data_IF_602580750759
#
_entry.id   IF_602580750759
#
_cell.length_a   1.000
_cell.length_b   1.000
_cell.length_c   1.000
_cell.angle_alpha   90.00
_cell.angle_beta   90.00
_cell.angle_gamma   90.00
#
_symmetry.space_group_name_H-M   'P 1'
#
loop_
_entity.id
_entity.type
_entity.pdbx_description
1 polymer ?
#
# COMPACT_ATOMS: atom_id res chain seq x y z
N UNK A 1 -9.13 -28.24 5.66
CA UNK A 1 -7.81 -27.58 5.95
C UNK A 1 -8.16 -25.96 5.05
N UNK A 2 -7.51 -24.92 5.20
CA UNK A 2 -8.24 -23.98 4.36
C UNK A 2 -7.37 -24.06 2.94
N UNK A 3 -7.44 -24.34 2.09
CA UNK A 3 -6.73 -24.40 0.54
C UNK A 3 -6.48 -23.10 0.08
N UNK A 4 -6.48 -22.15 1.02
CA UNK A 4 -6.00 -20.28 0.30
C UNK A 4 -4.40 -20.77 -0.17
N UNK A 5 -4.11 -20.02 -1.09
CA UNK A 5 -2.44 -19.64 -1.28
C UNK A 5 -2.81 -18.71 -2.58
N UNK A 6 -2.11 -17.00 -1.40
CA UNK A 6 -1.41 -16.11 -1.93
C UNK A 6 -0.95 -15.84 -2.72
N UNK A 7 -1.44 -15.29 -3.83
CA UNK A 7 -0.36 -14.67 -4.83
C UNK A 7 -0.31 -13.00 -4.56
N UNK A 8 0.56 -12.42 -4.12
CA UNK A 8 1.14 -10.84 -3.63
C UNK A 8 1.81 -10.38 -4.71
N UNK A 9 1.89 -9.73 -5.71
CA UNK A 9 2.45 -8.55 -6.86
C UNK A 9 3.05 -7.57 -5.79
N UNK A 10 3.95 -6.42 -6.19
CA UNK A 10 4.33 -5.76 -5.58
C UNK A 10 4.89 -5.84 -3.85
N UNK A 11 5.26 -7.80 -3.65
CA UNK A 11 5.68 -8.00 -2.20
C UNK A 11 6.12 -7.22 -1.46
N UNK A 12 7.52 -6.76 -2.36
CA UNK A 12 8.28 -6.12 -1.28
C UNK A 12 8.39 -4.67 -1.52
N UNK A 13 7.07 -4.15 -1.83
CA UNK A 13 6.56 -2.93 -1.56
C UNK A 13 6.02 -2.70 0.22
N UNK A 14 5.96 -1.34 0.44
CA UNK A 14 4.92 -1.10 1.83
C UNK A 14 3.97 -1.83 2.05
N UNK A 15 3.27 -1.53 1.91
CA UNK A 15 1.54 -2.88 1.99
C UNK A 15 1.75 -3.78 1.86
N UNK A 16 2.30 -4.37 0.59
CA UNK A 16 3.33 -5.60 0.22
C UNK A 16 3.79 -6.93 1.60
N UNK A 17 5.08 -6.07 1.63
CA UNK A 17 5.75 -6.47 2.94
C UNK A 17 4.91 -6.36 4.37
N UNK A 18 3.77 -5.74 4.80
CA UNK A 18 2.83 -6.04 5.71
C UNK A 18 1.72 -7.29 5.19
N UNK A 19 1.28 -7.31 4.23
CA UNK A 19 0.60 -8.53 3.97
C UNK A 19 1.40 -10.04 3.54
N UNK A 20 2.78 -9.69 3.17
CA UNK A 20 2.77 -10.59 3.36
C UNK A 20 3.53 -11.37 5.17
N UNK A 21 3.40 -10.81 5.91
CA UNK A 21 3.54 -10.60 7.40
C UNK A 21 2.88 -11.44 7.79
N UNK A 22 1.49 -10.87 7.56
CA UNK A 22 0.04 -11.17 7.90
C UNK A 22 -0.26 -12.80 7.74
N UNK A 23 -0.42 -13.14 6.43
CA UNK A 23 0.09 -14.52 6.03
C UNK A 23 0.88 -15.34 6.56
N UNK A 24 1.86 -15.09 6.24
CA UNK A 24 3.48 -16.02 7.05
C UNK A 24 2.81 -16.06 8.00
N UNK A 25 2.66 -15.08 8.83
CA UNK A 25 2.59 -15.57 10.77
C UNK A 25 1.41 -16.29 10.71
N UNK A 26 0.07 -16.32 10.02
CA UNK A 26 -1.10 -17.31 10.05
C UNK A 26 -0.85 -18.54 9.18
N UNK A 27 0.23 -18.65 8.72
CA UNK A 27 0.87 -20.28 8.26
C UNK A 27 0.41 -20.33 6.77
N UNK A 28 -0.11 -19.44 6.26
CA UNK A 28 -1.10 -19.43 5.05
C UNK A 28 -0.04 -19.62 3.73
N UNK A 29 0.26 -20.30 2.52
CA UNK A 29 0.67 -20.66 2.00
C UNK A 29 0.77 -19.13 0.92
N UNK A 30 2.02 -18.45 0.92
CA UNK A 30 2.20 -17.54 0.59
C UNK A 30 3.29 -16.99 -0.60
N UNK A 31 2.50 -16.51 -1.90
CA UNK A 31 3.98 -16.64 -3.42
C UNK A 31 3.96 -15.16 -3.56
N UNK A 32 5.02 -14.93 -3.77
CA UNK A 32 5.28 -13.04 -4.41
C UNK A 32 5.88 -13.11 -5.80
N UNK A 33 5.25 -12.23 -6.15
CA UNK A 33 5.60 -11.48 -7.69
C UNK A 33 6.41 -10.09 -7.42
N UNK A 34 7.27 -10.33 -8.05
CA UNK A 34 8.37 -8.60 -7.25
C UNK A 34 9.40 -8.45 -8.82
N UNK A 35 9.62 -7.69 -9.29
CA UNK A 35 10.75 -7.48 -10.25
C UNK A 35 12.08 -7.44 -9.15
N UNK A 36 12.26 -6.48 -8.15
CA UNK A 36 12.99 -6.98 -7.22
C UNK A 36 13.35 -8.04 -6.48
N UNK A 37 14.57 -8.11 -6.18
CA UNK A 37 14.52 -9.47 -5.06
C UNK A 37 14.90 -8.67 -3.43
N UNK A 38 14.71 -7.05 -3.58
CA UNK A 38 15.46 -6.83 -2.17
C UNK A 38 14.33 -6.95 -1.44
N UNK A 39 14.88 -7.72 -0.19
CA UNK A 39 13.76 -7.78 0.74
C UNK A 39 13.82 -7.34 2.16
N UNK A 40 14.98 -6.03 2.02
CA UNK A 40 14.90 -5.22 3.40
C UNK A 40 13.78 -4.73 3.73
N UNK A 41 12.86 -4.46 2.94
CA UNK A 41 11.36 -3.95 3.98
C UNK A 41 10.82 -5.20 4.84
N UNK A 42 10.99 -6.80 4.06
CA UNK A 42 10.17 -7.70 4.73
C UNK A 42 11.26 -7.99 6.01
N UNK A 43 12.36 -7.97 5.89
CA UNK A 43 13.45 -8.31 6.75
C UNK A 43 13.59 -6.92 7.93
N UNK A 44 12.60 -5.96 8.08
CA UNK A 44 12.31 -4.76 9.49
C UNK A 44 11.06 -6.05 10.03
N UNK A 45 10.17 -6.69 8.95
CA UNK A 45 8.91 -7.03 9.51
C UNK A 45 9.14 -8.73 10.34
N UNK A 46 9.32 -9.19 9.76
CA UNK A 46 9.92 -10.66 9.59
C UNK A 46 11.10 -11.44 10.12
N UNK A 47 11.04 -12.36 11.04
CA UNK A 47 12.23 -12.77 10.87
C UNK A 47 12.86 -13.48 9.39
N UNK A 48 14.05 -14.68 9.83
CA UNK A 48 14.56 -14.88 8.64
C UNK A 48 13.69 -16.23 8.17
N UNK A 49 13.45 -17.03 9.41
CA UNK A 49 12.52 -18.08 9.11
C UNK A 49 11.29 -18.21 8.93
N UNK A 50 9.97 -16.97 9.37
CA UNK A 50 8.96 -16.40 8.86
C UNK A 50 9.62 -16.07 7.11
N UNK A 51 10.19 -15.06 6.44
CA UNK A 51 10.95 -15.05 5.56
C UNK A 51 10.95 -16.23 4.41
N UNK A 52 11.78 -17.55 5.52
CA UNK A 52 12.03 -18.73 4.55
C UNK A 52 10.40 -19.48 3.86
N UNK A 53 9.69 -19.06 4.65
CA UNK A 53 7.90 -19.73 4.32
C UNK A 53 7.29 -19.39 3.08
N UNK A 54 7.57 -18.20 2.73
CA UNK A 54 6.98 -17.53 1.31
C UNK A 54 8.16 -17.78 0.52
N UNK A 55 7.80 -17.87 -0.61
CA UNK A 55 7.79 -18.31 -1.86
C UNK A 55 7.91 -17.41 -2.93
N UNK A 56 9.56 -17.02 -3.00
CA UNK A 56 9.85 -15.30 -4.21
C UNK A 56 10.05 -16.19 -5.18
N UNK A 57 9.32 -15.57 -5.94
CA UNK A 57 9.31 -15.60 -7.65
C UNK A 57 9.65 -14.28 -8.47
N UNK A 58 10.34 -13.73 -8.90
CA UNK A 58 10.85 -12.86 -9.86
C UNK A 58 10.22 -12.94 -11.04
N UNK A 59 9.82 -11.73 -11.59
CA UNK A 59 8.83 -11.09 -12.84
C UNK A 59 8.92 -9.66 -13.03
N UNK A 60 8.63 -9.45 -14.73
CA UNK A 60 7.83 -8.15 -14.47
C UNK A 60 6.23 -8.41 -15.14
N UNK A 61 5.29 -7.43 -14.06
CA UNK A 61 3.87 -7.66 -14.30
C UNK A 61 3.57 -7.19 -16.12
N UNK A 62 4.88 -6.21 -16.13
CA UNK A 62 4.14 -5.69 -17.77
C UNK A 62 4.39 -7.02 -18.82
N UNK A 63 5.01 -8.26 -18.24
CA UNK A 63 4.99 -9.31 -19.27
C UNK A 63 4.31 -10.19 -19.18
N UNK A 64 3.15 -10.35 -19.61
CA UNK A 64 2.29 -11.41 -19.79
C UNK A 64 2.71 -12.72 -19.05
N UNK A 65 3.95 -13.12 -20.21
CA UNK A 65 4.59 -14.59 -20.03
C UNK A 65 4.94 -15.03 -18.53
N UNK A 66 5.90 -14.00 -18.11
CA UNK A 66 6.21 -14.06 -16.55
C UNK A 66 5.17 -14.06 -15.46
N UNK A 67 3.68 -13.06 -15.63
CA UNK A 67 2.31 -13.63 -15.11
C UNK A 67 2.32 -14.69 -15.17
N UNK A 68 1.92 -15.53 -16.10
CA UNK A 68 1.80 -16.55 -16.15
C UNK A 68 2.46 -17.92 -15.94
N UNK A 69 4.10 -17.77 -16.20
CA UNK A 69 4.60 -18.71 -15.33
C UNK A 69 4.40 -18.81 -13.97
N UNK A 70 4.35 -17.73 -13.39
CA UNK A 70 4.44 -17.46 -11.63
C UNK A 70 2.81 -17.94 -11.21
N UNK A 71 1.65 -17.81 -12.20
CA UNK A 71 0.32 -18.33 -11.83
C UNK A 71 0.40 -20.03 -12.22
N UNK A 72 1.00 -20.75 -13.15
CA UNK A 72 1.48 -22.16 -13.24
C UNK A 72 2.16 -22.65 -12.11
N UNK A 73 3.51 -21.87 -11.70
CA UNK A 73 4.13 -22.25 -10.76
C UNK A 73 3.47 -21.96 -9.23
N UNK A 74 2.42 -21.57 -9.09
CA UNK A 74 2.06 -21.23 -7.66
C UNK A 74 1.03 -21.96 -7.40
N UNK A 75 0.47 -21.89 -8.66
CA UNK A 75 -0.97 -21.84 -8.50
C UNK A 75 -2.21 -21.48 -7.51
N UNK A 76 -2.07 -19.76 -7.56
CA UNK A 76 -3.08 -19.00 -6.61
C UNK A 76 -4.20 -19.53 -6.79
N UNK A 77 -4.58 -19.20 -4.74
CA UNK A 77 -6.91 -19.09 -5.00
C UNK A 77 -6.80 -17.72 -5.09
N UNK A 78 -5.88 -17.13 -4.23
CA UNK A 78 -6.06 -15.40 -3.75
C UNK A 78 -5.14 -14.51 -4.50
N UNK A 79 -5.75 -13.71 -5.00
CA UNK A 79 -4.75 -12.48 -5.90
C UNK A 79 -4.77 -11.57 -5.19
N UNK A 80 -3.40 -10.46 -4.84
CA UNK A 80 -3.31 -9.30 -4.22
C UNK A 80 -2.27 -8.56 -5.01
N UNK A 81 -3.12 -7.75 -6.02
CA UNK A 81 -2.31 -7.04 -6.87
C UNK A 81 -1.75 -5.25 -6.48
N UNK A 82 -0.71 -5.36 -5.82
CA UNK A 82 -0.47 -4.38 -5.58
C UNK A 82 1.05 -4.08 -6.36
N UNK A 83 1.59 -4.46 -7.05
CA UNK A 83 2.86 -3.76 -8.08
C UNK A 83 2.37 -2.56 -8.74
N UNK A 84 2.94 -1.80 -8.74
CA UNK A 84 2.82 -0.56 -9.29
C UNK A 84 4.19 0.59 -9.37
N UNK A 85 4.29 1.14 -10.00
CA UNK A 85 5.32 2.25 -10.18
C UNK A 85 4.49 4.03 -9.07
N UNK A 86 5.19 3.99 -8.77
CA UNK A 86 4.54 5.40 -7.64
C UNK A 86 4.41 6.16 -8.46
N UNK A 87 3.83 8.16 -7.95
CA UNK A 87 3.70 9.00 -8.48
C UNK A 87 5.11 9.64 -9.30
N UNK A 88 6.23 9.83 -8.27
CA UNK A 88 7.29 10.50 -9.13
C UNK A 88 7.86 9.55 -9.60
N UNK A 89 7.67 8.37 -10.19
CA UNK A 89 8.47 7.10 -11.00
C UNK A 89 7.86 7.11 -12.12
N UNK A 90 5.98 7.55 -12.42
CA UNK A 90 5.30 8.04 -13.04
C UNK A 90 5.68 9.44 -13.86
N UNK A 91 5.97 10.44 -13.48
CA UNK A 91 6.05 11.57 -13.51
C UNK A 91 7.71 11.49 -14.09
N UNK A 92 8.30 10.89 -13.85
CA UNK A 92 10.16 11.18 -14.31
C UNK A 92 9.89 10.30 -16.05
N UNK A 93 9.72 8.95 -15.77
CA UNK A 93 9.18 8.11 -16.77
C UNK A 93 7.65 7.94 -17.15
N UNK A 94 6.26 8.97 -18.25
CA UNK A 94 5.31 8.28 -18.10
C UNK A 94 4.49 7.05 -19.20
N UNK A 95 5.67 6.56 -20.19
CA UNK A 95 5.45 5.92 -20.83
C UNK A 95 5.93 4.05 -19.84
N UNK A 96 7.00 4.20 -19.39
CA UNK A 96 7.44 3.20 -18.48
C UNK A 96 5.98 3.34 -17.26
N UNK A 97 5.58 4.60 -16.85
CA UNK A 97 4.50 4.14 -16.08
C UNK A 97 3.18 3.55 -16.42
N UNK A 98 2.69 3.94 -17.45
CA UNK A 98 1.62 3.56 -18.37
C UNK A 98 1.78 1.77 -18.84
N UNK A 99 3.41 1.14 -19.15
CA UNK A 99 3.71 -0.18 -18.95
C UNK A 99 3.31 -0.94 -17.89
N UNK A 100 3.87 -0.23 -16.97
CA UNK A 100 3.55 -1.20 -15.54
C UNK A 100 2.01 -1.22 -14.78
N UNK A 101 1.80 0.26 -14.91
CA UNK A 101 0.53 0.20 -14.00
C UNK A 101 -0.76 -0.18 -14.83
N UNK A 102 -0.80 -0.02 -16.28
CA UNK A 102 -2.06 -0.36 -16.83
C UNK A 102 -1.47 -1.69 -17.40
N UNK A 103 -1.02 -1.76 -18.44
CA UNK A 103 -0.37 -3.43 -18.94
C UNK A 103 -0.41 -4.14 -17.93
N UNK A 104 0.69 -4.11 -16.63
CA UNK A 104 0.76 -4.83 -15.77
C UNK A 104 -0.35 -4.92 -15.24
N UNK A 105 -1.35 -4.27 -14.92
CA UNK A 105 -2.85 -4.46 -14.26
C UNK A 105 -4.00 -5.27 -15.58
N UNK A 106 -3.47 -5.28 -16.98
CA UNK A 106 -4.33 -5.87 -17.44
C UNK A 106 -3.75 -7.29 -17.55
N UNK A 107 -2.49 -7.28 -17.98
CA UNK A 107 -1.76 -8.43 -17.61
C UNK A 107 -2.11 -9.71 -16.44
N UNK A 108 -2.34 -8.99 -15.39
CA UNK A 108 -2.88 -9.53 -13.83
C UNK A 108 -4.55 -10.13 -14.10
N UNK A 109 -5.10 -9.85 -14.71
CA UNK A 109 -6.27 -10.06 -15.09
C UNK A 109 -6.68 -10.82 -16.63
N UNK A 110 -5.67 -10.48 -17.58
CA UNK A 110 -5.27 -11.95 -18.46
C UNK A 110 -5.21 -13.16 -17.56
N UNK A 111 -4.14 -13.39 -16.74
CA UNK A 111 -3.70 -14.35 -16.09
C UNK A 111 -4.86 -15.18 -15.20
N UNK A 112 -5.71 -14.06 -14.71
CA UNK A 112 -6.66 -14.25 -13.60
C UNK A 112 -7.36 -15.82 -14.39
N UNK A 113 -8.15 -14.94 -15.58
CA UNK A 113 -9.22 -15.28 -16.17
C UNK A 113 -8.27 -17.10 -17.07
N UNK A 114 -7.03 -16.80 -17.62
CA UNK A 114 -6.52 -18.05 -18.42
C UNK A 114 -6.45 -19.17 -17.01
N UNK A 115 -5.29 -18.79 -15.98
CA UNK A 115 -6.06 -19.38 -14.55
C UNK A 115 -7.38 -20.12 -14.22
N UNK A 116 -8.36 -19.67 -14.71
CA UNK A 116 -9.80 -19.88 -14.42
C UNK A 116 -10.32 -19.60 -13.17
N UNK A 117 -9.54 -19.13 -12.53
CA UNK A 117 -10.08 -17.80 -11.37
C UNK A 117 -11.10 -16.76 -11.52
N UNK A 118 -12.02 -16.19 -10.43
CA UNK A 118 -12.90 -15.64 -10.51
C UNK A 118 -12.55 -14.31 -9.65
N UNK A 119 -11.75 -14.36 -9.24
CA UNK A 119 -12.07 -13.02 -8.50
C UNK A 119 -10.24 -12.11 -8.19
N UNK A 120 -9.77 -11.00 -8.02
CA UNK A 120 -8.66 -10.41 -7.93
C UNK A 120 -9.12 -9.29 -6.88
N UNK A 121 -7.85 -8.75 -6.27
CA UNK A 121 -8.42 -7.59 -5.38
C UNK A 121 -6.90 -6.60 -5.93
N UNK A 122 -7.35 -5.33 -6.18
CA UNK A 122 -5.93 -4.63 -6.74
C UNK A 122 -6.26 -3.25 -5.65
N UNK A 123 -4.46 -2.84 -5.96
CA UNK A 123 -4.52 -0.96 -5.48
C UNK A 123 -4.51 -0.61 -6.65
N UNK A 124 -5.73 0.61 -5.88
CA UNK A 124 -6.42 2.02 -6.79
C UNK A 124 -5.63 2.97 -5.62
N UNK A 125 -5.96 4.04 -5.50
CA UNK A 125 -5.22 5.04 -4.80
C UNK A 125 -6.22 6.26 -4.82
N UNK A 126 -6.23 7.20 -3.86
CA UNK A 126 -6.77 8.11 -3.80
C UNK A 126 -6.58 9.46 -4.71
N UNK A 127 -5.63 9.05 -5.36
CA UNK A 127 -4.81 10.00 -6.26
C UNK A 127 -5.77 10.30 -7.51
N UNK A 128 -6.35 8.88 -7.77
CA UNK A 128 -7.79 9.34 -8.94
C UNK A 128 -8.25 10.57 -8.34
N UNK A 129 -8.42 11.08 -7.30
CA UNK A 129 -9.42 12.11 -7.06
C UNK A 129 -8.33 13.56 -7.69
N UNK A 130 -9.41 14.65 -7.75
CA UNK A 130 -8.94 15.91 -7.68
C UNK A 130 -8.34 16.93 -6.54
N UNK A 131 -8.15 17.86 -6.49
CA UNK A 131 -7.81 18.94 -5.39
C UNK A 131 -9.32 19.05 -4.44
N UNK A 132 -9.19 19.32 -3.40
CA UNK A 132 -10.11 19.16 -2.70
C UNK A 132 -11.32 20.44 -2.83
N UNK A 133 -11.27 21.45 -3.45
CA UNK A 133 -11.56 22.91 -3.76
C UNK A 133 -12.63 22.07 -5.44
N UNK A 134 -12.72 21.12 -5.80
CA UNK A 134 -13.22 20.53 -7.17
C UNK A 134 -14.38 19.29 -6.24
N UNK A 135 -14.54 19.48 -5.25
CA UNK A 135 -15.65 18.48 -4.73
C UNK A 135 -16.29 19.42 -3.45
N UNK A 136 -17.41 19.16 -3.42
CA UNK A 136 -18.47 19.54 -1.81
C UNK A 136 -17.48 19.58 -0.49
N UNK A 137 -17.82 20.24 0.66
CA UNK A 137 -17.54 20.01 2.04
C UNK A 137 -17.93 18.41 2.52
N UNK A 138 -16.70 17.73 3.39
CA UNK A 138 -16.84 16.64 4.11
C UNK A 138 -16.02 15.70 3.65
N UNK A 139 -16.55 14.44 3.85
CA UNK A 139 -15.38 13.19 3.72
C UNK A 139 -15.91 12.94 2.10
N UNK A 140 -14.92 12.43 1.00
CA UNK A 140 -14.89 12.14 -0.15
C UNK A 140 -15.82 10.41 -0.45
N UNK A 141 -17.08 10.41 -1.03
CA UNK A 141 -17.52 9.12 -1.36
C UNK A 141 -16.68 8.59 -2.58
N UNK A 142 -16.66 7.26 -2.41
CA UNK A 142 -15.95 6.20 -3.29
C UNK A 142 -16.48 6.33 -4.85
N UNK A 143 -18.32 6.90 -5.26
CA UNK A 143 -18.05 6.80 -6.15
C UNK A 143 -18.07 8.43 -6.72
N UNK A 144 -17.81 9.21 -6.01
CA UNK A 144 -17.50 10.84 -6.72
C UNK A 144 -16.62 10.79 -7.70
N UNK A 145 -17.08 12.16 -8.50
CA UNK A 145 -16.23 12.06 -10.03
C UNK A 145 -14.50 11.94 -9.58
N UNK A 146 -13.86 11.03 -10.39
CA UNK A 146 -12.85 10.70 -11.02
C UNK A 146 -12.11 12.35 -11.55
N UNK A 147 -11.01 12.95 -10.89
CA UNK A 147 -10.87 14.09 -11.86
C UNK A 147 -9.23 14.26 -11.58
N UNK A 148 -7.98 12.92 -11.93
CA UNK A 148 -6.67 12.86 -11.56
C UNK A 148 -6.38 14.18 -12.13
N UNK A 149 -5.02 14.28 -11.22
CA UNK A 149 -4.05 15.35 -11.98
C UNK A 149 -2.81 15.14 -11.80
N UNK A 150 -2.05 13.75 -12.41
CA UNK A 150 -1.21 13.26 -12.09
C UNK A 150 -1.08 11.75 -13.64
N UNK A 151 -0.22 11.43 -14.21
CA UNK A 151 -0.35 10.50 -14.81
C UNK A 151 -0.65 8.94 -13.97
N UNK A 152 -0.11 9.16 -12.96
CA UNK A 152 -0.33 8.04 -11.91
C UNK A 152 -1.68 7.89 -11.78
N UNK A 153 -2.69 8.88 -11.15
CA UNK A 153 -3.89 8.99 -11.15
C UNK A 153 -4.60 8.45 -12.38
N UNK A 154 -4.06 9.02 -13.59
CA UNK A 154 -4.92 8.57 -14.57
C UNK A 154 -4.96 7.13 -15.00
N UNK A 155 -3.39 6.20 -14.16
CA UNK A 155 -3.25 5.02 -15.33
C UNK A 155 -4.18 4.32 -14.14
N UNK A 156 -4.17 4.35 -12.46
CA UNK A 156 -4.99 3.84 -11.63
C UNK A 156 -6.39 4.21 -12.17
N UNK A 157 -6.94 4.84 -12.59
CA UNK A 157 -8.38 5.48 -13.12
C UNK A 157 -8.76 4.29 -13.80
N UNK A 158 -8.13 4.32 -14.73
CA UNK A 158 -7.78 3.14 -16.40
C UNK A 158 -7.33 1.60 -15.49
N UNK A 159 -7.08 1.69 -14.81
CA UNK A 159 -7.34 0.09 -14.05
C UNK A 159 -8.57 -0.18 -13.41
N UNK A 160 -9.34 0.60 -12.99
CA UNK A 160 -10.61 1.07 -12.49
C UNK A 160 -11.60 0.60 -13.70
N UNK A 161 -11.39 1.10 -14.67
CA UNK A 161 -12.54 1.11 -15.92
C UNK A 161 -12.02 -0.57 -16.21
N UNK A 162 -10.73 -0.84 -16.38
CA UNK A 162 -10.50 -1.89 -16.71
C UNK A 162 -10.59 -2.79 -15.91
N UNK A 163 -11.14 -3.05 -14.87
CA UNK A 163 -11.80 -3.73 -13.87
C UNK A 163 -12.82 -4.01 -13.86
N UNK A 164 -14.12 -3.03 -14.41
CA UNK A 164 -14.91 -3.28 -15.08
C UNK A 164 -15.56 -3.86 -16.18
N UNK A 165 -14.55 -3.34 -17.11
CA UNK A 165 -15.01 -4.16 -18.54
C UNK A 165 -14.60 -5.85 -17.96
N UNK A 166 -13.43 -6.69 -16.96
CA UNK A 166 -13.16 -7.50 -16.97
C UNK A 166 -14.69 -8.37 -16.53
N UNK A 167 -15.43 -8.03 -15.62
CA UNK A 167 -16.37 -7.97 -14.85
C UNK A 167 -17.85 -8.24 -15.96
N UNK A 168 -17.65 -7.18 -16.89
CA UNK A 168 -18.73 -7.00 -17.85
C UNK A 168 -18.77 -8.42 -19.10
N UNK A 169 -17.52 -8.46 -19.45
CA UNK A 169 -17.38 -9.45 -20.57
C UNK A 169 -16.88 -10.87 -20.34
N UNK A 170 -16.07 -11.13 -19.01
CA UNK A 170 -15.49 -12.23 -18.66
C UNK A 170 -16.12 -12.79 -16.90
N UNK A 171 -16.92 -11.38 -16.28
CA UNK A 171 -17.69 -12.24 -15.14
C UNK A 171 -16.39 -12.23 -14.20
N UNK A 172 -15.40 -12.07 -14.22
CA UNK A 172 -14.01 -11.46 -13.16
C UNK A 172 -14.82 -10.56 -12.16
N UNK A 173 -15.05 -10.93 -10.98
CA UNK A 173 -15.18 -10.19 -10.04
C UNK A 173 -14.02 -9.47 -9.62
N UNK A 174 -14.08 -8.02 -9.17
CA UNK A 174 -12.25 -7.39 -8.48
C UNK A 174 -13.46 -6.46 -6.90
N UNK A 175 -12.35 -6.50 -6.54
CA UNK A 175 -12.65 -5.27 -5.28
C UNK A 175 -10.93 -4.48 -5.09
N UNK A 176 -11.34 -3.11 -6.19
CA UNK A 176 -10.79 -2.32 -6.08
C UNK A 176 -9.89 -1.25 -4.66
N UNK A 177 -9.00 -1.12 -3.73
CA UNK A 177 -8.53 -0.58 -2.68
C UNK A 177 -8.23 0.87 -2.75
N UNK A 178 -8.81 1.78 -2.52
CA UNK A 178 -8.16 3.25 -2.87
C UNK A 178 -7.49 3.87 -1.72
N UNK A 179 -6.30 3.01 -1.68
CA UNK A 179 -5.25 3.96 0.01
C UNK A 179 -4.88 5.35 -0.10
N UNK A 180 -4.93 5.49 1.13
CA UNK A 180 -4.65 7.24 0.97
C UNK A 180 -3.24 7.58 1.60
N UNK A 181 -2.62 8.04 2.80
CA UNK A 181 -1.42 7.69 3.40
C UNK A 181 -0.89 7.15 3.90
N UNK A 182 -0.62 6.02 3.76
CA UNK A 182 0.00 4.73 4.56
C UNK A 182 0.71 5.14 4.95
N UNK A 183 1.40 4.83 6.43
CA UNK A 183 2.46 4.80 7.00
C UNK A 183 3.14 3.37 7.75
N UNK A 184 3.98 3.30 8.55
CA UNK A 184 5.04 2.00 8.85
C UNK A 184 6.33 1.68 8.39
N UNK A 185 6.68 1.09 9.34
CA UNK A 185 8.06 0.63 8.78
C UNK A 185 7.94 0.01 7.43
N UNK A 186 9.08 0.48 6.74
CA UNK A 186 9.04 0.12 5.04
C UNK A 186 8.70 0.64 4.65
N UNK A 187 7.84 2.40 4.86
CA UNK A 187 7.06 3.31 4.25
C UNK A 187 8.28 4.17 3.58
N UNK A 188 9.28 3.64 3.11
CA UNK A 188 10.66 5.10 2.89
C UNK A 188 10.63 5.20 1.56
N UNK A 189 9.93 5.34 0.70
CA UNK A 189 9.12 6.25 -0.71
C UNK A 189 7.93 6.81 -1.27
N UNK A 190 8.00 8.05 -1.62
CA UNK A 190 6.69 8.46 -2.14
C UNK A 190 6.44 9.71 -1.80
N UNK A 191 5.90 10.72 -2.02
CA UNK A 191 5.43 11.95 -1.71
C UNK A 191 4.84 12.05 -0.06
N UNK A 192 4.17 11.12 0.48
CA UNK A 192 3.37 11.16 1.69
C UNK A 192 4.55 10.31 2.45
N UNK A 193 5.81 9.76 2.03
CA UNK A 193 6.75 8.84 3.10
C UNK A 193 7.14 9.68 4.51
N UNK A 194 7.19 10.95 4.26
CA UNK A 194 7.94 11.91 5.57
C UNK A 194 7.76 11.50 6.57
N UNK A 195 6.28 11.20 7.24
CA UNK A 195 6.36 11.33 8.41
C UNK A 195 7.04 10.13 8.72
N UNK A 196 6.70 8.81 8.23
CA UNK A 196 7.34 7.44 8.73
C UNK A 196 8.78 7.45 8.63
N UNK A 197 9.60 8.51 7.67
CA UNK A 197 10.90 9.14 7.70
C UNK A 197 11.00 9.83 9.15
N UNK A 198 10.33 10.99 9.61
CA UNK A 198 10.45 10.96 10.83
C UNK A 198 10.74 10.01 12.11
N UNK A 199 9.45 9.25 11.86
CA UNK A 199 9.70 8.28 13.10
C UNK A 199 11.05 7.13 13.04
N UNK A 200 11.72 6.84 11.68
CA UNK A 200 12.96 6.52 11.44
C UNK A 200 14.27 7.34 12.13
N UNK A 201 13.67 8.23 11.62
CA UNK A 201 14.57 10.04 12.17
C UNK A 201 14.80 9.59 14.10
N UNK A 202 13.62 9.53 14.45
CA UNK A 202 13.19 9.34 15.58
C UNK A 202 14.14 8.14 16.17
N UNK A 203 13.90 6.96 15.99
CA UNK A 203 14.64 6.10 15.85
C UNK A 203 16.22 6.19 16.16
N UNK A 204 17.41 6.80 15.22
CA UNK A 204 18.41 7.03 15.06
C UNK A 204 18.75 8.83 16.09
N UNK A 205 17.37 9.46 16.65
CA UNK A 205 18.34 10.19 17.61
C UNK A 205 18.28 11.64 16.94
N UNK A 206 17.93 12.32 15.22
CA UNK A 206 18.43 12.35 14.62
C UNK A 206 17.06 14.03 14.11
N UNK A 207 17.22 14.94 13.49
CA UNK A 207 16.40 16.26 13.20
C UNK A 207 15.93 15.62 12.18
N UNK A 208 14.46 16.02 11.50
CA UNK A 208 13.84 15.74 10.37
C UNK A 208 12.96 16.52 10.22
N UNK A 209 12.24 16.66 8.42
CA UNK A 209 11.66 17.72 8.34
C UNK A 209 10.63 17.05 7.34
N UNK A 210 9.28 16.72 7.63
CA UNK A 210 8.51 16.37 6.98
C UNK A 210 8.02 17.69 5.89
N UNK A 211 7.53 17.20 4.47
CA UNK A 211 7.87 17.75 3.35
C UNK A 211 6.31 18.42 3.06
N UNK A 212 5.35 18.08 4.00
CA UNK A 212 4.10 18.85 3.77
C UNK A 212 3.11 18.97 5.09
N UNK A 213 2.18 20.03 4.67
CA UNK A 213 0.92 20.69 6.37
C UNK A 213 -0.04 20.21 5.98
N UNK A 214 -0.33 18.96 4.94
CA UNK A 214 -2.13 18.94 5.25
C UNK A 214 -2.34 18.37 6.40
N UNK A 215 -3.74 17.89 6.25
CA UNK A 215 -4.61 16.87 7.58
C UNK A 215 -4.92 15.54 6.33
N UNK A 216 -4.59 14.63 6.08
CA UNK A 216 -5.21 13.44 5.68
C UNK A 216 -5.27 12.24 6.09
N UNK A 217 -6.61 11.17 6.24
CA UNK A 217 -6.23 10.11 6.46
C UNK A 217 -5.45 9.22 6.37
N UNK A 218 -4.53 8.84 7.85
CA UNK A 218 -3.57 8.60 7.88
C UNK A 218 -3.40 7.09 8.66
N UNK A 219 -3.14 6.11 7.42
CA UNK A 219 -3.45 4.51 7.76
C UNK A 219 -2.15 4.07 7.85
N UNK A 220 -2.33 2.72 9.13
CA UNK A 220 -1.04 2.27 9.86
C UNK A 220 -1.24 0.99 8.26
N UNK A 221 0.33 0.63 8.47
CA UNK A 221 0.61 -0.58 7.44
C UNK A 221 0.22 -1.96 7.29
N UNK A 222 -0.11 -2.39 8.74
CA UNK A 222 -0.43 -3.46 9.20
C UNK A 222 -1.95 -3.77 8.48
N UNK A 223 -2.81 -2.67 9.35
CA UNK A 223 -4.29 -2.08 9.09
C UNK A 223 -4.64 -2.63 7.63
N UNK A 224 -3.54 -1.39 6.71
CA UNK A 224 -4.29 -1.58 5.26
C UNK A 224 -3.83 -2.86 4.98
N UNK A 225 -3.05 -3.85 4.97
CA UNK A 225 -2.78 -5.33 4.62
C UNK A 225 -3.62 -6.21 4.69
N UNK A 226 -4.47 -6.12 6.38
CA UNK A 226 -5.20 -6.84 6.71
C UNK A 226 -6.73 -6.29 5.63
N UNK A 227 -6.64 -5.26 5.37
CA UNK A 227 -7.95 -4.27 4.58
C UNK A 227 -7.70 -5.45 3.14
N UNK A 228 -6.90 -5.60 2.89
CA UNK A 228 -6.79 -5.92 1.62
C UNK A 228 -6.69 -7.66 1.29
N UNK A 229 -6.11 -8.39 2.59
CA UNK A 229 -6.68 -9.64 2.82
C UNK A 229 -8.11 -10.09 3.08
N UNK A 230 -8.93 -9.20 3.97
CA UNK A 230 -10.15 -9.03 4.17
C UNK A 230 -10.81 -9.18 3.10
N UNK A 231 -10.33 -8.00 1.65
CA UNK A 231 -11.29 -8.50 0.68
C UNK A 231 -11.08 -8.97 -0.12
N UNK A 232 -9.39 -9.75 -0.36
CA UNK A 232 -9.11 -10.86 -0.76
C UNK A 232 -10.08 -12.45 -0.76
N UNK A 233 -10.48 -12.19 0.66
CA UNK A 233 -11.07 -13.62 1.06
C UNK A 233 -12.31 -13.02 1.25
N UNK A 234 -13.40 -12.18 0.70
CA UNK A 234 -14.30 -11.50 0.61
C UNK A 234 -14.93 -12.31 -0.11
N UNK A 235 -16.17 -12.64 -0.39
CA UNK A 235 -16.93 -13.17 -1.55
C UNK A 235 -17.76 -12.59 -2.31
N UNK A 236 -17.00 -11.22 -2.38
CA UNK A 236 -17.58 -10.83 -3.47
C UNK A 236 -18.49 -11.05 -4.96
N UNK A 237 -19.14 -10.60 -5.31
CA UNK A 237 -19.93 -10.60 -6.29
C UNK A 237 -20.13 -9.13 -7.51
N UNK A 238 -19.56 -9.19 -8.10
CA UNK A 238 -19.48 -7.90 -9.26
C UNK A 238 -17.90 -7.21 -8.88
N UNK A 239 -17.40 -5.97 -9.63
CA UNK A 239 -16.83 -5.46 -9.45
C UNK A 239 -17.21 -3.96 -8.53
N UNK A 240 -16.02 -3.14 -7.79
CA UNK A 240 -16.14 -2.37 -7.64
C UNK A 240 -14.88 -1.36 -6.64
N UNK A 241 -14.84 -0.69 -6.49
CA UNK A 241 -13.78 0.02 -6.24
C UNK A 241 -14.31 1.40 -5.07
N UNK A 242 -13.56 1.00 -4.06
CA UNK A 242 -13.70 1.30 -2.59
C UNK A 242 -12.62 2.26 -2.23
N UNK A 243 -13.06 3.89 -1.37
CA UNK A 243 -11.91 4.57 -0.59
C UNK A 243 -12.04 3.28 0.84
N UNK A 244 -10.62 3.83 1.07
CA UNK A 244 -9.85 2.80 2.46
C UNK A 244 -9.94 4.20 3.38
N UNK A 245 -10.83 4.49 4.46
CA UNK A 245 -10.92 5.61 4.71
C UNK A 245 -9.41 5.56 5.93
N UNK A 246 -9.66 5.92 7.01
CA UNK A 246 -8.78 6.38 8.43
C UNK A 246 -8.77 7.55 9.32
N UNK A 247 -8.58 7.38 10.26
CA UNK A 247 -8.62 8.96 11.37
C UNK A 247 -7.60 10.03 10.51
N UNK A 248 -8.19 11.06 10.09
CA UNK A 248 -8.09 12.52 9.58
C UNK A 248 -6.71 13.00 10.52
N UNK A 249 -5.76 12.81 10.14
CA UNK A 249 -4.69 13.32 10.71
C UNK A 249 -3.78 14.23 9.95
N UNK A 250 -3.39 15.43 11.36
CA UNK A 250 -2.89 17.20 10.47
C UNK A 250 -0.64 16.30 10.97
N UNK A 251 -0.27 17.19 10.27
CA UNK A 251 1.23 17.19 10.27
C UNK A 251 1.48 17.22 11.92
N UNK A 252 1.39 18.24 12.56
CA UNK A 252 1.41 18.75 13.99
C UNK A 252 1.28 17.23 14.82
N UNK A 253 -0.66 17.08 15.18
CA UNK A 253 -0.68 15.78 15.75
C UNK A 253 0.24 14.37 15.49
N UNK A 254 1.33 14.36 13.97
CA UNK A 254 1.79 13.52 14.23
C UNK A 254 3.21 13.66 15.16
N UNK A 255 3.38 14.75 14.97
CA UNK A 255 5.04 14.90 14.98
C UNK A 255 4.34 15.03 16.84
N UNK A 256 3.39 15.34 17.38
CA UNK A 256 3.40 15.13 18.66
C UNK A 256 3.04 13.52 19.48
N UNK A 257 2.64 12.99 18.48
CA UNK A 257 2.96 11.29 18.21
C UNK A 257 3.95 11.04 18.81
N UNK A 258 4.75 11.25 17.97
CA UNK A 258 6.27 10.78 17.87
C UNK A 258 7.17 11.41 18.60
N UNK A 259 6.87 12.52 19.32
CA UNK A 259 7.30 13.61 20.66
C UNK A 259 6.98 12.68 21.93
N UNK A 260 5.72 12.06 21.74
CA UNK A 260 5.02 11.31 22.99
C UNK A 260 5.87 9.79 23.31
N UNK A 261 6.42 9.21 21.98
CA UNK A 261 7.03 8.08 22.23
C UNK A 261 8.04 8.26 22.21
N UNK A 262 9.07 8.85 21.77
CA UNK A 262 11.00 9.55 21.75
C UNK A 262 10.86 10.83 22.37
N UNK A 263 10.45 11.05 23.80
CA UNK A 263 10.63 12.70 24.27
C UNK A 263 12.12 13.15 23.82
N UNK A 264 12.80 12.91 23.73
CA UNK A 264 14.28 13.32 23.10
C UNK A 264 14.00 13.91 21.78
N UNK A 265 12.85 13.83 21.08
CA UNK A 265 12.66 14.39 19.84
C UNK A 265 11.89 15.67 19.82
N UNK A 266 11.51 16.12 20.80
CA UNK A 266 10.77 17.66 21.14
C UNK A 266 11.79 18.65 20.64
N UNK A 267 11.12 19.47 19.64
CA UNK A 267 11.82 20.46 18.62
C UNK A 267 12.93 20.38 17.92
N UNK A 268 12.99 18.89 17.30
CA UNK A 268 13.79 18.10 16.75
C UNK A 268 13.14 18.16 15.28
N UNK A 269 11.66 17.68 15.37
CA UNK A 269 11.01 17.76 14.01
C UNK A 269 10.05 18.84 13.46
N UNK A 270 10.02 19.10 11.78
CA UNK A 270 9.70 20.64 11.74
C UNK A 270 8.93 20.09 10.68
N UNK A 271 7.87 20.76 10.21
CA UNK A 271 7.21 20.58 8.41
C UNK A 271 7.23 22.04 7.94
N UNK A 272 7.57 21.24 6.52
CA UNK A 272 7.06 22.84 5.46
C UNK A 272 5.63 22.90 5.51
N UNK A 273 5.12 23.70 5.35
CA UNK A 273 4.04 24.28 4.73
C UNK A 273 3.82 24.80 3.40
N UNK A 274 2.71 23.24 2.91
CA UNK A 274 3.04 22.89 1.82
C UNK A 274 2.05 21.62 1.66
N UNK A 275 0.71 21.80 1.16
CA UNK A 275 -0.91 21.15 1.16
C UNK A 275 -0.53 20.02 0.03
N UNK A 276 -0.92 18.67 0.35
CA UNK A 276 -1.05 18.03 -0.72
C UNK A 276 -2.11 18.24 -1.61
N UNK A 277 -2.41 17.86 -2.70
CA UNK A 277 -2.72 18.17 -3.79
C UNK A 277 -4.04 17.00 -3.92
N UNK A 278 -4.50 16.63 -2.65
CA UNK A 278 -5.56 15.69 -2.75
C UNK A 278 -6.53 16.59 -1.58
N UNK A 279 -8.24 15.73 -1.85
CA UNK A 279 -9.43 16.26 -0.86
C UNK A 279 -8.69 15.46 0.67
N UNK A 280 -8.78 16.06 1.70
CA UNK A 280 -8.01 16.12 3.00
C UNK A 280 -8.78 14.67 3.91
N UNK A 281 -10.15 13.86 3.48
CA UNK A 281 -10.40 13.08 4.09
C UNK A 281 -11.58 12.03 2.75
N UNK A 282 -11.72 10.94 3.15
CA UNK A 282 -12.33 10.06 2.27
C UNK A 282 -13.76 9.19 3.34
N UNK A 283 -14.57 8.93 2.56
CA UNK A 283 -15.87 8.42 3.14
C UNK A 283 -15.25 6.37 2.96
N UNK A 284 -15.44 5.65 3.85
CA UNK A 284 -15.33 4.10 3.79
C UNK A 284 -16.59 3.00 4.33
N UNK A 285 -17.73 4.20 4.56
CA UNK A 285 -18.83 3.44 4.18
C UNK A 285 -19.37 2.05 3.91
N UNK A 286 -18.84 2.42 2.27
CA UNK A 286 -19.43 1.21 1.50
C UNK A 286 -18.27 0.60 1.55
N UNK A 287 -16.89 0.69 2.13
CA UNK A 287 -16.32 -1.09 2.26
C UNK A 287 -16.47 -1.66 3.41
N UNK A 288 -16.94 -0.70 4.34
CA UNK A 288 -17.30 -1.16 5.75
C UNK A 288 -19.14 -2.27 6.01
N UNK A 289 -19.53 -1.61 4.80
CA UNK A 289 -20.96 -2.42 4.24
C UNK A 289 -20.73 -3.48 4.03
N UNK A 290 -19.36 -4.12 3.42
CA UNK A 290 -19.18 -5.44 1.85
C UNK A 290 -18.27 -6.13 3.05
N UNK A 291 -17.17 -5.03 3.85
CA UNK A 291 -16.11 -5.73 4.56
C UNK A 291 -16.07 -6.54 6.27
N UNK A 292 -17.41 -5.54 6.78
CA UNK A 292 -17.49 -5.29 7.69
C UNK A 292 -16.48 -3.96 8.67
N UNK A 293 -16.53 -4.12 10.05
CA UNK A 293 -15.23 -3.26 10.94
C UNK A 293 -14.41 -3.10 10.41
N UNK A 294 -13.55 -2.33 9.88
CA UNK A 294 -12.62 -2.34 9.28
C UNK A 294 -11.58 -2.28 10.40
N UNK A 295 -9.94 -2.77 10.44
CA UNK A 295 -9.04 -2.53 11.34
C UNK A 295 -8.40 -1.23 11.24
N UNK A 296 -8.28 -0.34 12.53
CA UNK A 296 -8.27 1.12 12.89
C UNK A 296 -7.22 1.24 14.24
N UNK A 297 -5.68 1.21 13.94
CA UNK A 297 -4.79 1.26 14.59
C UNK A 297 -4.65 2.60 15.41
N UNK A 298 -5.14 3.02 16.30
CA UNK A 298 -4.62 4.30 16.98
C UNK A 298 -3.39 5.14 16.33
N UNK A 299 -3.25 6.13 16.51
CA UNK A 299 -2.08 6.94 15.89
C UNK A 299 -0.53 6.45 16.67
N UNK A 300 -0.99 6.81 18.09
CA UNK A 300 0.15 6.46 19.18
C UNK A 300 0.54 4.97 18.79
N UNK A 301 -0.14 4.02 18.80
CA UNK A 301 0.11 2.90 19.09
C UNK A 301 0.68 2.50 17.48
N UNK A 302 0.36 2.81 16.47
CA UNK A 302 0.93 2.67 15.14
C UNK A 302 2.27 3.51 14.67
N UNK A 303 2.66 4.97 15.70
CA UNK A 303 3.52 5.56 15.67
C UNK A 303 4.79 4.79 16.77
N UNK A 304 4.24 4.46 17.89
CA UNK A 304 5.11 3.58 18.69
C UNK A 304 5.70 2.28 18.26
N UNK A 305 4.69 1.41 17.38
CA UNK A 305 4.98 -0.06 17.11
C UNK A 305 6.33 0.61 15.94
N UNK A 306 6.08 1.51 15.27
CA UNK A 306 6.86 1.49 14.02
C UNK A 306 8.30 2.33 14.77
N UNK A 307 8.61 3.06 15.36
CA UNK A 307 9.56 3.27 16.03
C UNK A 307 10.44 2.45 16.33
N UNK A 308 10.01 1.39 17.34
CA UNK A 308 9.84 -0.30 17.75
C UNK A 308 10.93 -1.05 17.15
N UNK A 309 9.65 -0.89 15.64
CA UNK A 309 10.42 -1.69 14.71
C UNK A 309 11.75 -1.17 14.66
N UNK A 310 12.37 -0.27 13.98
CA UNK A 310 13.52 0.52 13.25
C UNK A 310 14.29 0.62 14.40
N UNK A 311 14.25 0.90 16.28
CA UNK A 311 15.09 0.28 16.96
C UNK A 311 15.60 -0.61 16.95
N UNK A 312 14.28 -1.50 16.84
CA UNK A 312 15.02 -3.15 16.49
C UNK A 312 15.62 -3.33 15.89
N UNK A 313 15.24 -2.93 14.56
CA UNK A 313 16.01 -3.84 13.30
C UNK A 313 17.79 -2.73 13.38
N UNK A 314 17.91 -1.96 13.92
CA UNK A 314 19.01 -1.36 13.95
C UNK A 314 19.83 -2.06 15.13
N UNK A 315 19.55 -2.14 16.10
CA UNK A 315 19.92 -2.89 17.49
C UNK A 315 20.49 -4.43 16.84
N UNK A 316 19.22 -5.14 15.67
CA UNK A 316 19.70 -6.57 15.81
C UNK A 316 20.35 -6.85 14.32
N UNK A 317 20.83 -5.41 13.69
CA UNK A 317 21.39 -5.46 12.75
C UNK A 317 21.01 -5.57 11.46
N UNK A 318 19.27 -6.07 11.24
CA UNK A 318 18.67 -5.75 10.24
C UNK A 318 18.14 -4.71 9.08
N UNK A 319 18.93 -3.71 9.93
CA UNK A 319 19.07 -2.29 9.01
C UNK A 319 20.54 -1.67 9.67
N UNK A 320 21.36 -1.26 8.82
CA UNK A 320 22.83 -0.31 9.58
C UNK A 320 22.13 1.17 9.37
N UNK A 321 22.73 1.69 10.52
CA UNK A 321 22.73 3.26 10.52
C UNK A 321 22.85 4.25 9.38
N UNK A 322 23.84 3.54 7.98
CA UNK A 322 23.85 4.08 6.91
C UNK A 322 23.13 3.77 6.15
N UNK A 323 22.26 2.55 5.85
CA UNK A 323 20.89 2.33 5.20
C UNK A 323 19.66 3.17 5.79
N UNK A 324 19.69 3.56 6.89
CA UNK A 324 18.32 4.30 7.82
C UNK A 324 18.89 5.21 7.29
N UNK A 325 19.68 5.94 7.58
CA UNK A 325 20.59 8.12 6.91
C UNK A 325 20.35 7.89 5.49
N UNK A 326 20.28 7.04 4.37
CA UNK A 326 20.19 6.96 3.28
C UNK A 326 18.86 7.27 2.80
N UNK A 327 17.93 6.20 3.67
CA UNK A 327 16.51 6.54 3.74
C UNK A 327 15.95 7.94 3.87
N UNK A 328 16.65 8.37 5.20
CA UNK A 328 16.13 9.79 5.49
C UNK A 328 16.31 10.86 4.59
N UNK A 329 17.83 10.88 3.51
CA UNK A 329 17.59 11.97 2.41
C UNK A 329 16.80 11.66 1.42
#
# INVERSE_FOLDING_TARGET
MNNERFLITGALGCIGAWTVRNLAREGTPTGTLDLSQKKHRLQLLLSEEEIARVQFMQGDISKLEDVERVFQEFQPTHIIHLAALQLPFCKANPPLGALVNVVGTVNMFEAVKHAGLKSMVFASTTAVYGIADEYGSGKLEHDAPLKPRSHYGVYKQANEGTARVYWLEDGICSIGLRPYTVYGAGRDQGMTSTPTKAMLAAALGRSYRITYSSRCAFQYGDDMAKVFIMAAREPFKGTEVFNVGGDSVSVPEIITAIESVAPEMRGMLTYADVPLPFPEDVDNRALTAVLGPLPNTALQDGVRETIEIFRQALNDDRMTVEDAEAILK
#
